data_IF_401718332488
#
_entry.id   IF_401718332488
#
_cell.length_a   1.000
_cell.length_b   1.000
_cell.length_c   1.000
_cell.angle_alpha   90.00
_cell.angle_beta   90.00
_cell.angle_gamma   90.00
#
_symmetry.space_group_name_H-M   'P 1'
#
loop_
_entity.id
_entity.type
_entity.pdbx_description
1 polymer ?
#
# COMPACT_ATOMS: atom_id res chain seq x y z
N UNK A 1 13.36 2.80 -7.83
CA UNK A 1 12.55 3.64 -7.58
C UNK A 1 10.97 4.11 -7.25
N UNK A 2 10.57 3.98 -6.83
CA UNK A 2 9.21 3.82 -6.53
C UNK A 2 8.33 5.39 -7.47
N UNK A 3 7.19 4.80 -8.20
CA UNK A 3 6.61 5.81 -8.79
C UNK A 3 5.25 6.61 -7.86
N UNK A 4 5.30 7.85 -7.87
CA UNK A 4 4.32 8.31 -7.12
C UNK A 4 3.78 9.80 -7.53
N UNK A 5 2.80 9.67 -7.19
CA UNK A 5 1.95 11.64 -7.53
C UNK A 5 1.92 11.91 -5.98
N UNK A 6 2.34 13.44 -5.81
CA UNK A 6 1.80 14.27 -4.60
C UNK A 6 1.00 15.42 -5.51
N UNK A 7 0.20 14.65 -4.61
CA UNK A 7 -1.16 16.22 -4.55
C UNK A 7 -1.57 17.01 -2.92
N UNK A 8 -2.10 17.82 -3.62
CA UNK A 8 -2.26 18.70 -2.25
C UNK A 8 -3.16 18.13 -0.62
N UNK A 9 -3.74 17.25 -1.24
CA UNK A 9 -4.48 16.22 -0.01
C UNK A 9 -3.63 14.79 0.13
N UNK A 10 -2.79 14.62 -0.29
CA UNK A 10 -1.96 13.75 -0.44
C UNK A 10 -1.21 12.77 -1.33
N UNK A 11 -1.07 11.35 -1.58
CA UNK A 11 0.07 10.87 -2.37
C UNK A 11 -1.19 9.42 -2.83
N UNK A 12 -0.85 9.22 -4.60
CA UNK A 12 -0.97 8.54 -5.13
C UNK A 12 0.48 7.32 -6.02
N UNK A 13 0.09 6.24 -5.48
CA UNK A 13 1.26 5.28 -5.75
C UNK A 13 0.98 4.20 -5.96
N UNK A 14 1.68 2.95 -6.98
CA UNK A 14 1.85 1.66 -7.14
C UNK A 14 2.16 0.72 -5.98
N UNK A 15 1.38 -0.18 -5.86
CA UNK A 15 1.07 -0.84 -4.71
C UNK A 15 1.42 -2.49 -5.38
N UNK A 16 2.23 -3.48 -4.49
CA UNK A 16 1.92 -4.76 -5.53
C UNK A 16 2.06 -5.71 -3.99
N UNK A 17 0.50 -5.98 -3.92
CA UNK A 17 0.52 -7.53 -2.83
C UNK A 17 1.05 -9.05 -2.97
N UNK A 18 1.57 -9.20 -1.70
CA UNK A 18 2.08 -10.55 -1.75
C UNK A 18 0.73 -11.18 -0.83
N UNK A 19 0.00 -12.02 -1.29
CA UNK A 19 -1.13 -12.58 -0.54
C UNK A 19 -0.76 -13.88 0.00
N UNK A 20 -1.82 -14.16 1.32
CA UNK A 20 -1.14 -15.73 1.76
C UNK A 20 0.28 -15.84 2.58
N UNK A 21 0.95 -14.36 2.66
CA UNK A 21 2.19 -14.14 3.61
C UNK A 21 2.08 -14.56 4.61
N UNK A 22 3.44 -14.90 5.82
CA UNK A 22 3.53 -15.45 6.83
C UNK A 22 3.09 -14.49 7.96
N UNK A 23 3.28 -12.99 7.65
CA UNK A 23 2.63 -11.89 7.86
C UNK A 23 2.58 -10.62 7.53
N UNK A 24 1.52 -10.19 7.62
CA UNK A 24 1.44 -8.63 7.07
C UNK A 24 2.27 -7.35 7.05
N UNK A 25 2.77 -7.16 6.41
CA UNK A 25 4.06 -6.13 6.56
C UNK A 25 4.62 -5.09 5.23
N UNK A 26 5.19 -4.20 5.40
CA UNK A 26 5.90 -3.32 3.86
C UNK A 26 6.66 -4.23 3.90
N UNK A 27 7.27 -4.44 2.76
CA UNK A 27 8.10 -5.43 2.49
C UNK A 27 8.91 -4.69 1.76
N UNK A 28 9.24 -3.05 1.00
CA UNK A 28 10.18 -2.32 0.36
C UNK A 28 9.86 -2.04 -1.11
N UNK A 29 10.85 -1.21 -1.77
CA UNK A 29 10.26 -1.49 -3.62
C UNK A 29 10.09 -2.54 -4.11
N UNK A 30 9.91 -2.67 -4.93
CA UNK A 30 9.91 -3.96 -5.94
C UNK A 30 8.85 -3.43 -7.54
N UNK A 31 10.04 -3.14 -8.19
CA UNK A 31 9.41 -2.50 -9.72
C UNK A 31 8.56 -1.19 -9.82
N UNK A 32 9.61 -0.51 -9.28
CA UNK A 32 8.45 0.91 -9.11
C UNK A 32 7.06 1.03 -7.71
N UNK A 33 6.82 -0.23 -7.79
CA UNK A 33 5.86 -0.39 -6.31
C UNK A 33 6.15 -0.41 -4.62
N UNK A 34 5.20 0.15 -4.13
CA UNK A 34 5.29 -0.57 -2.74
C UNK A 34 4.87 -2.03 -2.42
N UNK A 35 6.10 -2.62 -2.09
CA UNK A 35 5.31 -4.29 -2.00
C UNK A 35 4.76 -4.28 -0.40
N UNK A 36 3.70 -5.15 -0.11
CA UNK A 36 3.30 -4.98 1.16
C UNK A 36 2.76 -6.77 0.77
N UNK A 37 3.15 -7.49 2.13
CA UNK A 37 2.73 -8.52 2.17
C UNK A 37 1.71 -8.89 2.90
N UNK A 38 0.62 -9.54 2.75
CA UNK A 38 -0.53 -9.58 3.40
C UNK A 38 -1.16 -11.46 3.77
N UNK A 39 -1.42 -11.76 4.97
CA UNK A 39 -1.60 -13.08 5.24
C UNK A 39 -3.10 -13.26 4.85
N UNK A 40 -3.92 -12.71 4.78
CA UNK A 40 -5.18 -12.89 3.77
C UNK A 40 -5.20 -13.26 2.84
N UNK A 41 -6.07 -13.81 2.30
CA UNK A 41 -6.24 -14.26 1.02
C UNK A 41 -6.93 -13.22 -0.15
N UNK A 42 -6.59 -13.64 -1.63
CA UNK A 42 -7.05 -12.74 -2.38
C UNK A 42 -8.35 -13.19 -2.62
N UNK A 43 -9.20 -13.48 -1.76
CA UNK A 43 -10.91 -13.78 -2.03
C UNK A 43 -11.78 -12.52 -1.39
N UNK A 44 -12.80 -12.11 -1.92
CA UNK A 44 -13.63 -11.47 -1.48
C UNK A 44 -13.52 -10.44 -0.68
N UNK A 45 -12.39 -9.77 -1.45
CA UNK A 45 -11.54 -8.68 -0.49
C UNK A 45 -10.89 -8.33 0.72
N UNK A 46 -10.76 -9.74 1.05
CA UNK A 46 -9.96 -9.64 2.63
C UNK A 46 -8.63 -8.77 2.16
N UNK A 47 -8.02 -9.75 0.86
CA UNK A 47 -6.44 -9.07 0.76
C UNK A 47 -6.71 -7.34 0.50
N UNK A 48 -7.68 -7.07 0.06
CA UNK A 48 -7.64 -5.32 -0.04
C UNK A 48 -7.97 -4.83 1.56
N UNK A 49 -9.02 -5.45 2.63
CA UNK A 49 -8.87 -4.66 3.70
C UNK A 49 -7.73 -5.10 4.60
N UNK A 50 -6.92 -5.62 4.32
CA UNK A 50 -5.80 -6.21 5.10
C UNK A 50 -4.22 -5.05 4.46
N UNK A 51 -4.75 -4.78 2.85
CA UNK A 51 -3.64 -3.58 2.54
C UNK A 51 -4.20 -2.83 3.11
N UNK A 52 -4.86 -1.93 3.27
CA UNK A 52 -5.69 -0.86 4.29
C UNK A 52 -5.06 -0.95 5.41
N UNK A 53 -5.27 -1.46 6.07
CA UNK A 53 -4.62 -1.91 7.24
C UNK A 53 -3.43 -1.36 7.81
N UNK A 54 -2.97 -2.63 6.81
CA UNK A 54 -1.11 -2.25 6.65
C UNK A 54 -0.90 -0.90 6.47
N UNK A 55 -1.52 0.02 5.18
CA UNK A 55 -1.39 1.03 4.70
C UNK A 55 -1.51 2.46 5.75
N UNK A 56 -2.47 2.03 6.56
CA UNK A 56 -2.88 2.86 7.71
C UNK A 56 -2.15 2.61 9.09
N UNK A 57 -1.53 1.74 9.38
CA UNK A 57 -1.27 1.66 10.32
C UNK A 57 0.87 2.33 9.56
N UNK A 58 1.28 1.99 8.59
CA UNK A 58 2.64 1.89 8.38
C UNK A 58 2.21 3.93 8.31
N UNK A 59 1.16 4.53 7.61
CA UNK A 59 1.63 5.64 7.42
C UNK A 59 1.02 6.59 8.57
N UNK A 60 0.21 5.85 9.74
CA UNK A 60 -0.11 6.56 10.82
C UNK A 60 -1.26 7.33 10.87
N UNK A 61 -2.30 6.74 9.52
CA UNK A 61 -3.70 7.65 9.59
C UNK A 61 -4.94 6.96 9.41
N UNK A 62 -6.15 6.97 9.38
CA UNK A 62 -7.01 6.63 9.42
C UNK A 62 -7.54 5.49 8.14
N UNK A 63 -7.49 3.99 8.30
CA UNK A 63 -8.56 3.23 7.40
C UNK A 63 -9.42 4.17 6.29
N UNK A 64 -9.91 5.26 6.69
CA UNK A 64 -10.56 5.82 5.63
C UNK A 64 -9.52 6.76 4.99
N UNK A 65 -8.37 7.01 5.44
CA UNK A 65 -7.93 7.66 4.17
C UNK A 65 -7.37 7.41 3.02
N UNK A 66 -7.62 5.89 3.01
CA UNK A 66 -7.37 5.06 2.09
C UNK A 66 -7.69 4.44 1.43
N UNK A 67 -7.32 4.20 -0.18
CA UNK A 67 -8.62 4.32 -1.26
C UNK A 67 -7.37 3.37 -2.18
N UNK A 68 -8.25 2.44 -2.58
CA UNK A 68 -7.79 1.45 -3.83
C UNK A 68 -8.19 2.34 -4.82
N UNK A 69 -7.78 2.81 -5.66
CA UNK A 69 -7.79 3.75 -7.02
C UNK A 69 -8.17 2.56 -8.19
N UNK A 70 -7.78 1.39 -8.40
CA UNK A 70 -7.24 0.37 -9.61
C UNK A 70 -6.79 -0.45 -8.94
N UNK A 71 -7.43 -1.54 -9.96
CA UNK A 71 -6.28 -3.10 -9.39
C UNK A 71 -7.21 -3.68 -8.33
N UNK A 72 -8.61 -3.89 -7.97
CA UNK A 72 -9.16 -4.19 -7.11
C UNK A 72 -8.88 -5.67 -7.02
N UNK A 73 -8.62 -6.72 -7.82
CA UNK A 73 -9.13 -7.84 -8.27
C UNK A 73 -7.82 -8.22 -8.89
N UNK A 74 -6.47 -7.08 -8.60
CA UNK A 74 -5.20 -7.41 -9.16
C UNK A 74 -3.98 -7.67 -7.83
N UNK A 75 -2.89 -7.78 -8.14
CA UNK A 75 -1.96 -8.07 -6.98
C UNK A 75 -1.42 -6.91 -7.43
N UNK A 76 -1.11 -6.21 -8.42
CA UNK A 76 -0.61 -4.93 -9.27
C UNK A 76 -2.04 -3.98 -8.39
N UNK A 77 -2.01 -2.93 -7.70
CA UNK A 77 -3.14 -1.90 -7.31
C UNK A 77 -1.95 -0.65 -7.28
N UNK A 78 -3.18 0.38 -7.40
CA UNK A 78 -2.93 1.96 -7.49
C UNK A 78 -3.46 2.19 -6.05
N UNK A 79 -3.08 2.90 -4.95
CA UNK A 79 -3.70 3.47 -3.69
C UNK A 79 -3.23 5.13 -3.75
N UNK A 80 -4.29 5.68 -3.25
CA UNK A 80 -4.37 6.84 -2.76
C UNK A 80 -4.29 7.33 -1.48
N UNK A 81 -3.70 7.98 -0.81
CA UNK A 81 -3.35 8.27 0.77
C UNK A 81 -3.92 9.75 1.10
N UNK A 82 -4.58 9.93 1.84
CA UNK A 82 -4.79 11.16 2.22
C UNK A 82 -4.27 11.51 3.23
N UNK A 83 -3.42 12.31 3.12
CA UNK A 83 -2.81 12.96 4.53
C UNK A 83 -1.34 12.65 4.65
N UNK A 84 -1.10 11.49 3.59
CA UNK A 84 0.41 11.09 3.52
C UNK A 84 1.32 11.94 2.94
N UNK A 85 2.81 11.43 3.08
CA UNK A 85 3.32 12.49 3.16
C UNK A 85 4.32 11.49 2.30
N UNK A 86 5.17 12.33 1.44
CA UNK A 86 6.02 11.51 0.63
C UNK A 86 7.54 11.07 1.06
N UNK A 87 7.75 12.15 1.88
CA UNK A 87 8.88 11.42 3.02
C UNK A 87 8.76 9.79 3.45
N UNK A 88 7.59 9.80 4.24
CA UNK A 88 7.11 8.76 5.24
C UNK A 88 7.42 7.45 3.64
N UNK A 89 6.84 7.67 2.61
CA UNK A 89 6.79 6.83 1.52
C UNK A 89 8.15 6.22 1.33
N UNK A 90 9.49 7.29 1.25
CA UNK A 90 10.80 6.96 0.96
C UNK A 90 10.91 6.22 2.15
N UNK A 91 10.76 6.60 3.24
CA UNK A 91 11.16 5.83 4.32
C UNK A 91 10.91 4.13 4.18
N UNK A 92 9.69 3.97 3.64
CA UNK A 92 8.79 2.81 3.63
C UNK A 92 9.54 1.90 2.71
N UNK A 93 9.87 2.32 1.74
CA UNK A 93 10.64 2.07 0.25
C UNK A 93 12.02 1.09 1.03
N UNK A 94 12.91 1.73 2.20
CA UNK A 94 13.79 1.18 2.49
C UNK A 94 13.81 0.21 3.02
N UNK A 95 12.80 -0.13 3.47
CA UNK A 95 12.22 -0.86 4.68
C UNK A 95 12.41 -2.46 3.82
N UNK A 96 13.36 -3.58 4.68
CA UNK A 96 12.58 -4.84 4.29
C UNK A 96 12.93 -5.80 5.32
#
# INVERSE_FOLDING_TARGET
MIQYSQHARGLTFAVRVVPRAARSEIAGEYNGALRVRVTASPVKGAANRELIRVLAKSFKLSQNAIEIVSGLNSKSKVVRILGAEAARLKQLMASE
#
